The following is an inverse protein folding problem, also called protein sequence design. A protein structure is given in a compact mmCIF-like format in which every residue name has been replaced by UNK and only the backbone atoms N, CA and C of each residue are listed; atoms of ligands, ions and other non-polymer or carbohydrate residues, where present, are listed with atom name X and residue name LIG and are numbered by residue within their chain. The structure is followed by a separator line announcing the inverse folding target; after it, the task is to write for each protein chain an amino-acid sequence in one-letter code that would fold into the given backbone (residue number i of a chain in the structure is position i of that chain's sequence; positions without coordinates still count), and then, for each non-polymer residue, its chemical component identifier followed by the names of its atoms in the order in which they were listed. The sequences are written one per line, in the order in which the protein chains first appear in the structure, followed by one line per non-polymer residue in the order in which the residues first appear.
data_IF_539230372184
#
_entry.id   IF_539230372184
#
_cell.length_a   1.000
_cell.length_b   1.000
_cell.length_c   1.000
_cell.angle_alpha   90.00
_cell.angle_beta   90.00
_cell.angle_gamma   90.00
#
_symmetry.space_group_name_H-M   'P 1'
#
loop_
_entity.id
_entity.type
_entity.pdbx_description
1 polymer ?
#
# COMPACT_ATOMS: atom_id res chain seq x y z
N UNK A 1 33.31 12.41 -24.87
CA UNK A 1 32.29 11.87 -24.02
C UNK A 1 32.08 12.34 -22.85
N UNK A 2 31.60 13.02 -21.98
CA UNK A 2 31.57 13.04 -20.75
C UNK A 2 30.76 12.41 -19.90
N UNK A 3 31.33 11.59 -19.09
CA UNK A 3 30.44 10.57 -18.63
C UNK A 3 30.18 10.84 -16.90
N UNK A 4 29.34 11.18 -16.77
CA UNK A 4 29.24 11.54 -15.09
C UNK A 4 28.94 10.56 -13.88
N UNK A 5 29.26 10.38 -12.83
CA UNK A 5 28.98 9.12 -11.89
C UNK A 5 28.56 9.62 -10.68
N UNK A 6 27.76 10.30 -10.66
CA UNK A 6 27.41 11.07 -9.30
C UNK A 6 26.82 10.11 -8.44
N UNK A 7 27.30 10.59 -7.02
CA UNK A 7 26.71 9.75 -6.15
C UNK A 7 25.40 9.96 -5.34
N UNK A 8 24.58 8.80 -6.22
CA UNK A 8 22.96 8.66 -6.20
C UNK A 8 22.71 7.36 -6.68
N UNK A 9 21.71 7.15 -6.10
CA UNK A 9 21.19 5.97 -6.27
C UNK A 9 19.70 6.03 -7.59
N UNK A 10 20.60 5.37 -8.65
CA UNK A 10 19.67 5.30 -10.29
C UNK A 10 18.00 5.51 -10.31
N UNK A 11 17.28 4.87 -9.08
CA UNK A 11 16.11 4.74 -8.86
C UNK A 11 15.51 6.69 -8.40
N UNK A 12 16.61 7.36 -7.65
CA UNK A 12 16.71 8.94 -7.14
C UNK A 12 17.55 9.90 -8.12
N UNK A 13 17.74 9.08 -8.77
CA UNK A 13 19.18 10.20 -10.35
C UNK A 13 17.28 11.59 -10.59
N UNK A 14 16.76 10.88 -10.84
CA UNK A 14 15.76 11.89 -11.42
C UNK A 14 15.45 13.06 -10.16
N UNK A 15 15.49 12.98 -8.92
CA UNK A 15 15.19 13.68 -8.03
C UNK A 15 16.66 13.92 -7.32
N UNK A 16 17.73 14.28 -8.37
CA UNK A 16 18.89 14.94 -7.34
C UNK A 16 19.29 16.09 -8.72
N UNK A 17 19.67 17.33 -7.82
CA UNK A 17 19.60 18.45 -8.86
C UNK A 17 21.09 18.68 -9.49
N UNK A 18 22.08 17.51 -9.36
CA UNK A 18 23.38 17.72 -10.07
C UNK A 18 22.83 16.49 -11.33
N UNK A 19 22.24 15.59 -10.84
CA UNK A 19 22.49 14.52 -11.83
C UNK A 19 21.13 14.99 -13.58
N UNK A 20 20.11 15.60 -12.65
CA UNK A 20 19.25 16.41 -13.80
C UNK A 20 19.67 17.63 -14.02
N UNK A 21 20.76 18.44 -13.26
CA UNK A 21 21.42 19.34 -14.55
C UNK A 21 22.71 18.95 -15.80
N UNK A 22 23.41 17.65 -15.30
CA UNK A 22 23.91 16.94 -16.16
C UNK A 22 23.27 16.47 -17.26
N UNK A 23 22.21 16.07 -17.02
CA UNK A 23 20.89 15.67 -18.28
C UNK A 23 20.89 16.80 -18.78
N UNK A 24 20.44 18.26 -18.21
CA UNK A 24 20.19 19.04 -18.93
C UNK A 24 21.54 20.09 -19.83
N UNK A 25 22.36 19.43 -19.31
CA UNK A 25 23.84 20.10 -20.25
C UNK A 25 24.25 18.95 -21.29
N UNK A 26 23.68 17.82 -21.15
CA UNK A 26 23.94 16.85 -22.52
C UNK A 26 22.75 17.61 -23.46
N UNK A 27 21.73 17.60 -23.07
CA UNK A 27 20.71 17.68 -23.67
C UNK A 27 20.85 19.32 -24.97
N UNK A 28 21.53 20.38 -23.93
CA UNK A 28 21.62 21.61 -24.69
C UNK A 28 22.77 21.62 -25.20
N UNK A 29 24.29 20.61 -25.19
CA UNK A 29 25.45 20.71 -26.08
C UNK A 29 25.07 19.65 -26.86
N UNK A 30 24.30 18.60 -26.76
CA UNK A 30 23.90 17.52 -28.44
C UNK A 30 23.46 18.66 -29.12
N UNK A 31 22.39 19.46 -28.77
CA UNK A 31 21.19 20.24 -29.81
C UNK A 31 21.84 21.37 -30.14
N UNK A 32 23.27 21.91 -29.77
CA UNK A 32 23.37 22.99 -29.66
C UNK A 32 22.40 24.35 -29.39
N UNK A 33 21.86 24.16 -28.07
CA UNK A 33 20.81 25.00 -27.77
C UNK A 33 21.54 26.46 -27.62
N UNK A 34 21.51 27.83 -27.71
CA UNK A 34 21.88 29.21 -27.46
C UNK A 34 21.07 29.29 -26.72
N UNK A 35 21.29 30.56 -26.01
CA UNK A 35 20.46 31.33 -24.88
C UNK A 35 19.49 30.34 -23.97
N UNK A 36 20.25 29.55 -23.46
CA UNK A 36 19.15 28.62 -22.46
C UNK A 36 19.56 29.19 -20.81
N UNK A 37 18.76 28.92 -20.07
CA UNK A 37 18.52 28.94 -19.01
C UNK A 37 19.66 28.13 -18.17
N UNK A 38 20.41 28.46 -17.22
CA UNK A 38 21.15 27.97 -16.00
C UNK A 38 20.30 26.50 -15.72
N UNK A 39 21.60 25.27 -15.79
CA UNK A 39 20.95 24.05 -15.86
C UNK A 39 20.66 23.59 -14.46
N UNK A 40 21.23 24.47 -13.53
CA UNK A 40 20.61 24.53 -11.87
C UNK A 40 19.16 25.32 -11.46
N UNK A 41 19.29 26.04 -12.26
CA UNK A 41 17.32 26.70 -12.28
C UNK A 41 16.46 25.87 -12.47
N UNK A 42 16.39 24.66 -11.71
CA UNK A 42 14.99 23.87 -11.89
C UNK A 42 14.14 23.85 -10.61
N UNK A 43 12.75 24.14 -11.41
CA UNK A 43 11.35 24.34 -10.56
C UNK A 43 10.61 22.83 -10.11
N UNK A 44 11.27 21.94 -10.59
CA UNK A 44 10.67 20.67 -10.19
C UNK A 44 10.35 19.91 -8.88
N UNK A 45 11.14 20.70 -7.60
CA UNK A 45 10.76 20.05 -6.54
C UNK A 45 9.81 20.85 -5.86
N UNK A 46 9.32 22.03 -6.31
CA UNK A 46 8.06 22.72 -5.91
C UNK A 46 7.02 21.73 -6.42
N UNK A 47 7.25 21.37 -7.87
CA UNK A 47 5.78 20.62 -8.54
C UNK A 47 5.82 19.17 -7.62
N UNK A 48 6.90 18.65 -6.85
CA UNK A 48 6.86 17.47 -6.15
C UNK A 48 6.04 17.79 -4.88
N UNK A 49 6.33 18.75 -4.32
CA UNK A 49 5.67 19.77 -3.06
C UNK A 49 4.57 19.70 -3.24
N UNK A 50 3.88 20.10 -3.96
CA UNK A 50 2.48 20.66 -4.03
C UNK A 50 1.20 19.31 -4.64
N UNK A 51 2.12 18.64 -5.45
CA UNK A 51 1.68 17.50 -6.04
C UNK A 51 1.87 16.26 -4.54
N UNK A 52 2.92 16.23 -4.00
CA UNK A 52 2.58 15.63 -2.78
C UNK A 52 1.54 16.24 -1.62
N UNK A 53 1.22 17.61 -1.64
CA UNK A 53 0.06 17.91 -0.40
C UNK A 53 -0.82 17.70 -1.34
N UNK A 54 -1.42 17.72 -2.32
CA UNK A 54 -2.17 17.39 -3.23
C UNK A 54 -2.42 15.39 -2.46
N UNK A 55 -1.53 15.14 -3.04
CA UNK A 55 -1.36 13.44 -2.76
C UNK A 55 -2.19 13.24 -1.22
N UNK A 56 -1.87 13.93 -0.07
CA UNK A 56 -2.07 13.72 1.63
C UNK A 56 -3.66 14.20 1.31
N UNK A 57 -3.89 15.77 0.85
CA UNK A 57 -5.28 16.10 0.86
C UNK A 57 -6.54 14.80 0.09
N UNK A 58 -5.72 14.07 -1.05
CA UNK A 58 -6.81 13.21 -1.91
C UNK A 58 -6.85 12.50 -0.86
N UNK A 59 -6.04 11.57 -0.06
CA UNK A 59 -6.18 10.13 0.33
C UNK A 59 -7.26 11.19 2.13
N UNK A 60 -6.54 11.90 2.80
CA UNK A 60 -7.14 12.90 3.80
C UNK A 60 -9.04 12.60 3.34
N UNK A 61 -9.44 13.62 2.45
CA UNK A 61 -10.82 13.13 1.82
C UNK A 61 -11.41 11.97 2.09
N UNK A 62 -11.00 11.34 2.05
CA UNK A 62 -11.68 9.67 1.81
C UNK A 62 -12.77 9.77 3.03
N UNK A 63 -12.19 10.36 4.10
CA UNK A 63 -12.58 9.97 5.36
C UNK A 63 -14.10 10.70 5.77
N UNK A 64 -13.96 12.18 5.23
CA UNK A 64 -15.21 13.24 5.55
C UNK A 64 -16.28 12.63 4.56
N UNK A 65 -15.77 12.09 3.02
CA UNK A 65 -16.68 12.00 2.32
C UNK A 65 -17.23 10.41 2.41
N UNK A 66 -16.65 9.61 3.54
CA UNK A 66 -17.20 8.33 3.59
C UNK A 66 -17.78 8.83 5.11
N UNK A 67 -17.83 9.56 5.89
CA UNK A 67 -18.55 10.15 6.91
C UNK A 67 -19.98 10.89 6.36
N UNK A 68 -19.89 11.32 5.23
CA UNK A 68 -20.95 12.55 4.66
C UNK A 68 -22.25 11.18 4.18
N UNK A 69 -21.57 10.14 3.21
CA UNK A 69 -21.95 8.79 2.56
C UNK A 69 -23.02 8.03 3.79
N UNK A 70 -22.15 7.77 4.97
CA UNK A 70 -22.76 7.34 6.18
C UNK A 70 -23.70 7.62 6.22
N UNK A 71 -23.63 9.40 6.97
CA UNK A 71 -24.99 10.22 7.40
C UNK A 71 -26.24 9.49 6.56
N UNK A 72 -26.40 9.32 5.75
CA UNK A 72 -27.66 9.13 4.41
C UNK A 72 -28.60 7.62 5.45
N UNK A 73 -29.62 7.97 5.55
CA UNK A 73 -30.72 6.93 5.79
C UNK A 73 -30.37 5.18 5.39
N UNK A 74 -30.23 5.13 3.82
CA UNK A 74 -29.60 4.16 3.30
C UNK A 74 -28.45 3.13 4.08
N UNK A 75 -27.35 3.97 4.53
CA UNK A 75 -25.73 3.05 4.10
C UNK A 75 -26.06 3.65 6.26
N UNK A 76 -26.91 4.43 7.18
CA UNK A 76 -26.88 4.02 8.79
C UNK A 76 -26.95 2.34 9.32
N UNK A 77 -27.76 1.71 8.67
CA UNK A 77 -27.87 0.52 9.00
C UNK A 77 -26.17 -0.56 8.63
N UNK A 78 -25.20 0.58 8.26
CA UNK A 78 -24.39 -0.66 8.52
C UNK A 78 -23.52 -0.22 9.62
N UNK A 79 -23.97 0.99 10.49
CA UNK A 79 -22.96 1.27 11.47
C UNK A 79 -23.37 0.36 12.80
N UNK A 80 -22.46 0.06 13.47
CA UNK A 80 -22.69 -1.11 14.77
C UNK A 80 -21.67 -0.81 15.64
N UNK A 81 -22.42 -0.99 17.19
CA UNK A 81 -21.42 -0.78 18.31
C UNK A 81 -20.17 -0.89 18.42
N UNK A 82 -19.36 0.21 18.78
CA UNK A 82 -17.67 0.08 18.53
C UNK A 82 -17.50 -0.76 19.95
N UNK A 83 -16.44 -1.57 20.02
CA UNK A 83 -15.95 -2.59 20.84
C UNK A 83 -14.98 -1.93 21.74
N UNK A 84 -15.40 -1.80 23.43
CA UNK A 84 -14.12 -1.23 24.19
C UNK A 84 -12.73 -2.14 24.49
N UNK A 85 -11.89 -0.86 24.46
CA UNK A 85 -10.49 -1.11 23.74
C UNK A 85 -10.28 -2.07 25.38
N UNK A 86 -9.51 -3.18 24.76
CA UNK A 86 -8.59 -4.08 25.50
C UNK A 86 -7.74 -3.50 26.27
N UNK A 87 -7.39 -3.75 27.27
CA UNK A 87 -5.69 -3.63 28.28
C UNK A 87 -4.51 -4.43 27.16
N UNK A 88 -3.52 -3.95 27.68
CA UNK A 88 -2.38 -4.45 26.98
C UNK A 88 -2.40 -6.11 27.73
N UNK A 89 -1.61 -6.51 26.46
CA UNK A 89 -1.41 -8.33 27.13
C UNK A 89 -0.56 -7.88 28.18
N UNK A 90 -0.42 -8.85 29.34
CA UNK A 90 0.52 -9.29 30.35
C UNK A 90 0.40 -10.56 30.20
N UNK A 91 1.79 -10.82 30.87
CA UNK A 91 2.15 -12.04 30.95
C UNK A 91 2.36 -13.26 29.65
N UNK A 92 1.98 -14.33 30.12
CA UNK A 92 2.11 -15.31 28.68
C UNK A 92 1.13 -14.62 27.56
N UNK A 93 0.40 -14.22 27.26
CA UNK A 93 -0.45 -13.55 26.55
C UNK A 93 0.32 -12.36 25.69
N UNK A 94 1.46 -11.54 26.46
CA UNK A 94 2.52 -10.67 25.93
C UNK A 94 2.98 -11.10 25.38
N UNK A 95 4.13 -12.54 25.92
CA UNK A 95 5.12 -12.96 24.89
C UNK A 95 4.02 -13.56 23.41
N UNK A 96 3.40 -14.06 23.81
CA UNK A 96 2.48 -14.22 22.41
C UNK A 96 1.99 -13.68 21.33
N UNK A 97 1.53 -12.10 22.29
CA UNK A 97 1.53 -11.32 20.98
C UNK A 97 2.72 -11.01 20.38
N UNK A 98 4.13 -10.54 21.00
CA UNK A 98 4.94 -10.58 20.80
C UNK A 98 5.81 -11.08 19.89
N UNK A 99 5.73 -12.62 19.73
CA UNK A 99 6.20 -13.91 19.22
C UNK A 99 5.81 -13.60 18.07
N UNK A 100 4.00 -13.33 18.08
CA UNK A 100 3.48 -13.22 16.49
C UNK A 100 3.87 -12.45 15.34
N UNK A 101 4.19 -11.15 16.01
CA UNK A 101 4.93 -9.89 15.65
C UNK A 101 6.19 -10.19 14.94
N UNK A 102 7.12 -10.39 15.51
CA UNK A 102 7.80 -10.93 15.35
C UNK A 102 8.07 -12.13 14.38
N UNK A 103 7.25 -13.31 14.74
CA UNK A 103 7.10 -14.64 13.16
C UNK A 103 6.87 -13.60 12.20
N UNK A 104 5.36 -13.16 12.46
CA UNK A 104 5.50 -12.22 11.00
C UNK A 104 6.05 -11.34 10.28
N UNK A 105 6.57 -10.49 11.33
CA UNK A 105 7.79 -9.55 10.69
C UNK A 105 8.50 -10.44 10.10
N UNK A 106 9.22 -11.34 10.25
CA UNK A 106 10.33 -12.16 9.94
C UNK A 106 10.00 -12.85 8.72
N UNK A 107 8.67 -13.24 9.01
CA UNK A 107 7.85 -14.07 7.67
C UNK A 107 8.09 -13.28 6.15
N UNK A 108 7.10 -11.94 6.98
CA UNK A 108 7.06 -10.85 5.65
C UNK A 108 8.53 -10.61 5.30
N UNK A 109 9.66 -10.39 5.81
CA UNK A 109 11.14 -9.70 5.37
C UNK A 109 11.46 -11.10 4.37
N UNK A 110 11.55 -12.14 4.64
CA UNK A 110 11.84 -12.84 4.21
C UNK A 110 11.38 -14.12 2.94
N UNK A 111 10.10 -13.56 2.96
CA UNK A 111 9.13 -14.55 1.79
C UNK A 111 9.22 -13.30 0.69
N UNK A 112 9.24 -12.00 0.57
CA UNK A 112 9.30 -11.27 -0.34
C UNK A 112 9.90 -11.64 -1.69
N UNK A 113 11.52 -11.75 -1.49
CA UNK A 113 12.64 -12.02 -2.44
C UNK A 113 11.75 -13.27 -3.08
N UNK A 114 12.00 -14.08 -2.76
CA UNK A 114 11.46 -16.07 -3.02
C UNK A 114 9.57 -15.64 -3.53
N UNK A 115 9.35 -15.20 -3.33
CA UNK A 115 7.69 -14.59 -4.15
C UNK A 115 7.95 -14.13 -5.24
N UNK A 116 9.04 -13.17 -5.71
CA UNK A 116 9.29 -12.63 -6.40
C UNK A 116 9.83 -13.09 -7.43
N UNK A 117 10.65 -13.72 -7.39
CA UNK A 117 11.39 -15.18 -8.00
C UNK A 117 10.11 -16.00 -8.45
N UNK A 118 9.59 -16.69 -7.85
CA UNK A 118 8.18 -17.54 -7.90
C UNK A 118 7.55 -16.93 -8.85
N UNK A 119 7.31 -15.38 -8.68
CA UNK A 119 6.24 -14.99 -9.93
C UNK A 119 6.29 -14.78 -10.82
N UNK A 120 7.73 -14.76 -11.15
CA UNK A 120 8.50 -15.34 -12.54
C UNK A 120 7.92 -16.71 -13.33
N UNK A 121 8.04 -17.35 -12.36
CA UNK A 121 7.40 -18.84 -13.35
C UNK A 121 6.08 -18.59 -12.90
N UNK A 122 5.31 -18.51 -12.05
CA UNK A 122 4.05 -18.60 -12.22
C UNK A 122 3.14 -17.78 -13.36
N UNK A 123 3.88 -16.54 -13.28
CA UNK A 123 3.11 -15.42 -14.70
C UNK A 123 4.50 -15.06 -15.65
N UNK A 124 4.94 -16.71 -16.41
CA UNK A 124 5.54 -16.21 -17.50
C UNK A 124 5.27 -15.49 -18.36
N UNK A 125 4.56 -15.49 -19.03
CA UNK A 125 4.19 -14.11 -20.14
C UNK A 125 4.55 -12.79 -19.63
N UNK A 126 3.62 -12.68 -18.66
CA UNK A 126 4.22 -10.87 -18.24
C UNK A 126 5.57 -10.89 -17.68
N UNK A 127 6.07 -11.83 -17.61
CA UNK A 127 7.82 -11.93 -17.01
C UNK A 127 8.42 -11.62 -18.21
N UNK A 128 8.08 -12.12 -18.85
CA UNK A 128 8.63 -12.39 -20.49
C UNK A 128 8.03 -11.57 -20.89
N UNK A 129 7.57 -10.24 -20.71
CA UNK A 129 6.76 -8.89 -21.99
C UNK A 129 5.65 -9.67 -22.42
N UNK A 130 5.60 -10.80 -22.77
CA UNK A 130 4.59 -11.50 -23.58
C UNK A 130 3.21 -10.51 -23.25
N UNK A 131 2.61 -10.04 -24.55
CA UNK A 131 0.45 -9.82 -23.96
C UNK A 131 0.28 -11.34 -23.48
N UNK A 132 -0.40 -10.56 -22.50
CA UNK A 132 -1.19 -12.07 -21.92
C UNK A 132 -2.42 -11.09 -21.06
N UNK A 133 -3.95 -11.61 -21.26
CA UNK A 133 -4.50 -11.53 -20.41
C UNK A 133 -4.74 -12.20 -19.15
N UNK A 134 -4.00 -13.30 -18.54
CA UNK A 134 -3.60 -13.95 -17.06
C UNK A 134 -2.44 -12.87 -16.39
N UNK A 135 -3.09 -12.46 -15.50
CA UNK A 135 -2.42 -11.18 -14.45
C UNK A 135 -1.03 -10.43 -15.58
N UNK A 136 -1.33 -9.59 -16.34
CA UNK A 136 -0.85 -8.95 -17.26
C UNK A 136 0.37 -7.96 -16.49
N UNK A 137 0.53 -7.99 -15.42
CA UNK A 137 1.13 -6.78 -14.74
C UNK A 137 2.19 -7.66 -13.65
N UNK A 138 3.37 -7.91 -13.97
CA UNK A 138 4.64 -8.42 -13.72
C UNK A 138 5.68 -8.06 -12.41
N UNK A 139 5.53 -6.69 -12.38
CA UNK A 139 5.87 -6.53 -10.83
C UNK A 139 4.58 -6.38 -9.89
N UNK A 140 3.30 -6.39 -10.11
CA UNK A 140 2.53 -6.19 -9.51
C UNK A 140 1.93 -7.64 -9.09
N UNK A 141 2.30 -8.73 -9.78
CA UNK A 141 1.97 -10.08 -9.44
C UNK A 141 3.09 -10.34 -8.53
N UNK A 142 4.06 -9.86 -8.05
CA UNK A 142 5.06 -10.57 -7.08
C UNK A 142 4.40 -9.96 -5.98
N UNK A 143 3.78 -8.80 -6.10
CA UNK A 143 3.45 -7.94 -4.51
C UNK A 143 1.78 -9.51 -4.14
N UNK A 144 1.16 -9.71 -5.07
CA UNK A 144 0.19 -10.25 -4.75
C UNK A 144 0.28 -11.54 -4.08
N UNK A 145 1.25 -12.17 -4.50
CA UNK A 145 1.75 -13.36 -4.09
C UNK A 145 1.90 -13.04 -2.52
N UNK A 146 2.94 -12.02 -2.38
CA UNK A 146 3.58 -11.57 -1.17
C UNK A 146 2.17 -11.02 -0.59
N UNK A 147 0.89 -10.65 -0.89
CA UNK A 147 -0.37 -10.57 0.22
C UNK A 147 -0.78 -11.77 0.30
N UNK A 148 -1.23 -12.40 -0.51
CA UNK A 148 -1.59 -14.25 -0.52
C UNK A 148 -1.02 -14.30 0.92
N UNK A 149 0.31 -14.85 0.52
CA UNK A 149 1.23 -15.34 1.73
C UNK A 149 1.16 -14.75 3.32
N UNK A 150 1.61 -13.54 3.19
CA UNK A 150 0.92 -12.67 4.63
C UNK A 150 -0.17 -12.91 4.94
N UNK A 151 -1.00 -12.41 4.53
CA UNK A 151 -2.46 -12.48 4.84
C UNK A 151 -2.68 -13.67 5.73
N UNK A 152 -2.14 -14.89 4.60
CA UNK A 152 -2.82 -16.03 5.61
C UNK A 152 -1.79 -16.58 6.55
N UNK A 153 -0.52 -15.93 6.19
CA UNK A 153 0.07 -16.17 7.60
C UNK A 153 -0.36 -15.58 9.03
N UNK A 154 -1.30 -14.13 8.73
CA UNK A 154 -1.32 -12.85 9.36
C UNK A 154 -3.30 -13.47 10.01
N UNK A 155 -4.29 -14.63 9.76
CA UNK A 155 -4.76 -14.99 9.51
C UNK A 155 -4.76 -16.25 10.83
N UNK A 156 -3.49 -16.91 10.74
CA UNK A 156 -3.00 -18.30 10.85
C UNK A 156 -2.57 -17.70 12.47
N UNK A 157 -1.74 -16.80 12.38
CA UNK A 157 -0.84 -15.90 13.67
C UNK A 157 -2.00 -15.12 14.74
N UNK A 158 -3.32 -14.58 13.74
CA UNK A 158 -4.40 -14.44 14.68
C UNK A 158 -5.11 -14.89 15.73
N UNK A 159 -5.33 -16.53 15.28
CA UNK A 159 -6.17 -17.74 15.86
C UNK A 159 -5.12 -18.85 16.51
N UNK A 160 -4.03 -18.66 15.82
CA UNK A 160 -3.15 -19.40 16.81
C UNK A 160 -3.29 -19.16 18.46
N UNK A 161 -2.88 -17.80 19.22
CA UNK A 161 -3.18 -18.20 20.55
C UNK A 161 -4.13 -18.00 20.96
N UNK A 162 -5.62 -18.32 20.89
CA UNK A 162 -6.95 -19.08 20.88
C UNK A 162 -6.61 -20.61 21.47
N UNK A 163 -5.93 -21.19 20.97
CA UNK A 163 -5.58 -22.46 20.87
C UNK A 163 -4.77 -22.86 21.66
N UNK A 164 -3.74 -22.23 21.80
CA UNK A 164 -2.47 -22.49 22.83
C UNK A 164 -3.26 -22.14 24.27
N UNK A 165 -3.84 -20.70 24.54
CA UNK A 165 -4.41 -20.14 26.08
C UNK A 165 -6.19 -20.88 25.96
N UNK A 166 -6.45 -22.46 25.00
CA UNK A 166 -7.95 -22.68 25.19
C UNK A 166 -8.88 -22.07 25.52
N UNK A 167 -8.72 -20.83 24.77
CA UNK A 167 -10.16 -20.14 24.43
C UNK A 167 -10.59 -20.42 23.40
N UNK A 168 -12.10 -20.58 23.99
CA UNK A 168 -12.58 -20.51 22.60
C UNK A 168 -12.88 -19.27 22.11
N UNK A 169 -12.42 -18.66 20.74
CA UNK A 169 -12.89 -17.63 20.05
C UNK A 169 -14.10 -17.75 19.34
N UNK A 170 -15.40 -17.44 19.95
CA UNK A 170 -16.68 -17.37 19.85
C UNK A 170 -16.20 -15.95 18.55
N UNK A 171 -16.97 -16.38 16.93
CA UNK A 171 -16.59 -15.92 15.74
C UNK A 171 -18.08 -14.98 15.68
N UNK A 172 -18.95 -15.19 16.61
CA UNK A 172 -20.30 -14.57 16.73
C UNK A 172 -20.27 -13.67 18.07
N UNK A 173 -18.54 -13.83 18.62
CA UNK A 173 -18.92 -12.44 19.48
C UNK A 173 -18.54 -10.87 18.64
N UNK A 174 -19.17 -10.05 19.38
CA UNK A 174 -19.62 -8.64 18.44
C UNK A 174 -18.05 -7.88 18.77
N UNK A 175 -17.08 -8.42 19.89
CA UNK A 175 -15.99 -7.43 19.83
C UNK A 175 -15.10 -7.87 18.61
N UNK A 176 -15.02 -8.86 18.33
CA UNK A 176 -14.24 -8.73 16.78
C UNK A 176 -14.84 -7.48 15.56
N UNK A 177 -15.56 -7.27 16.02
CA UNK A 177 -16.39 -6.65 14.40
C UNK A 177 -16.71 -7.56 13.09
N UNK A 178 -16.41 -8.68 13.26
CA UNK A 178 -16.48 -9.63 12.34
C UNK A 178 -18.12 -10.11 12.36
N UNK A 179 -19.18 -9.83 12.69
CA UNK A 179 -20.57 -10.17 13.06
C UNK A 179 -21.18 -9.20 11.87
N UNK A 180 -21.32 -9.93 10.55
CA UNK A 180 -22.43 -9.29 9.67
C UNK A 180 -23.07 -9.64 9.32
N UNK A 181 -24.32 -8.87 8.72
CA UNK A 181 -25.46 -9.89 8.01
C UNK A 181 -25.02 -9.53 6.11
N UNK A 182 -25.48 -10.54 5.71
CA UNK A 182 -25.44 -10.61 4.22
C UNK A 182 -25.68 -9.24 3.43
N UNK A 183 -26.93 -8.88 3.76
CA UNK A 183 -27.38 -7.51 3.61
C UNK A 183 -26.38 -6.27 3.97
N UNK A 184 -25.98 -5.84 5.35
CA UNK A 184 -24.96 -5.53 5.63
C UNK A 184 -23.64 -5.31 4.89
N UNK A 185 -23.04 -6.65 4.76
CA UNK A 185 -21.97 -6.75 3.60
C UNK A 185 -22.57 -6.66 2.34
N UNK A 186 -23.37 -6.42 2.04
CA UNK A 186 -23.61 -5.69 -0.04
C UNK A 186 -23.61 -4.83 0.75
N UNK A 187 -24.32 -3.97 1.45
CA UNK A 187 -24.38 -2.22 1.66
C UNK A 187 -22.79 -1.90 1.96
N UNK A 188 -22.12 -2.53 2.44
CA UNK A 188 -20.76 -1.86 2.90
C UNK A 188 -19.72 -2.11 1.57
N UNK A 189 -20.13 -3.04 1.03
CA UNK A 189 -19.59 -3.34 -0.54
C UNK A 189 -19.62 -2.07 -1.68
N UNK A 190 -21.00 -1.74 -1.55
CA UNK A 190 -21.87 -0.85 -2.29
C UNK A 190 -21.40 0.84 -2.43
N UNK A 191 -21.11 0.91 -0.49
CA UNK A 191 -20.66 2.12 0.04
C UNK A 191 -18.95 1.85 -0.33
N UNK A 192 -18.71 1.06 -0.45
CA UNK A 192 -16.80 1.04 -1.14
C UNK A 192 -16.28 1.50 -2.22
N UNK A 193 -17.45 1.10 -3.23
CA UNK A 193 -17.49 1.00 -4.81
C UNK A 193 -17.40 2.59 -5.02
N UNK A 194 -19.27 3.05 -4.40
CA UNK A 194 -19.74 4.36 -4.47
C UNK A 194 -17.90 5.76 -3.85
N UNK A 195 -17.04 5.22 -2.97
CA UNK A 195 -16.34 6.11 -2.09
C UNK A 195 -14.75 5.69 -3.33
N UNK A 196 -14.81 5.03 -4.12
CA UNK A 196 -14.02 4.29 -5.23
C UNK A 196 -13.78 5.41 -5.97
N UNK A 197 -15.63 5.16 -6.70
CA UNK A 197 -15.64 5.60 -7.93
C UNK A 197 -15.90 7.87 -7.34
N UNK A 198 -16.10 7.88 -6.70
CA UNK A 198 -15.95 9.54 -5.97
C UNK A 198 -14.26 9.67 -6.23
N UNK A 199 -13.73 9.30 -5.29
CA UNK A 199 -12.09 9.43 -5.34
C UNK A 199 -11.57 9.30 -6.61
N UNK A 200 -11.93 8.76 -7.22
CA UNK A 200 -11.28 8.50 -8.90
C UNK A 200 -11.45 9.57 -9.95
N UNK A 201 -13.13 10.06 -9.64
CA UNK A 201 -13.75 11.01 -10.37
C UNK A 201 -13.77 12.44 -10.53
N UNK A 202 -12.82 12.66 -8.64
CA UNK A 202 -12.39 13.93 -8.81
C UNK A 202 -11.09 13.75 -8.85
N UNK A 203 -9.83 13.39 -8.91
CA UNK A 203 -8.75 12.87 -9.91
C UNK A 203 -8.86 12.88 -11.36
N UNK A 204 -9.50 12.38 -11.94
CA UNK A 204 -10.33 12.92 -13.15
C UNK A 204 -10.82 14.21 -13.75
N UNK A 205 -11.27 14.63 -12.59
CA UNK A 205 -11.98 16.00 -13.00
C UNK A 205 -10.32 16.82 -13.02
N UNK A 206 -9.38 16.94 -11.95
CA UNK A 206 -8.26 17.84 -11.63
C UNK A 206 -7.82 18.04 -12.66
N UNK A 207 -7.28 16.64 -12.99
CA UNK A 207 -6.28 15.81 -14.32
C UNK A 207 -7.63 16.70 -15.98
N UNK A 208 -8.40 16.91 -16.06
CA UNK A 208 -8.96 17.33 -16.91
C UNK A 208 -8.21 18.91 -16.92
N UNK A 209 -8.81 19.33 -15.57
CA UNK A 209 -8.27 21.22 -15.74
C UNK A 209 -7.25 21.48 -15.62
N UNK A 210 -6.20 20.86 -14.71
CA UNK A 210 -5.18 21.37 -14.68
C UNK A 210 -4.34 20.34 -14.97
N UNK A 211 -4.36 19.31 -15.93
CA UNK A 211 -3.19 18.31 -16.13
C UNK A 211 -2.12 18.15 -14.92
N UNK A 212 -2.83 17.57 -13.57
CA UNK A 212 -1.93 17.13 -12.34
C UNK A 212 -2.59 16.13 -11.61
N UNK A 213 -2.01 15.11 -11.51
CA UNK A 213 -1.58 14.44 -10.58
C UNK A 213 -1.61 13.91 -9.36
N UNK A 214 -1.78 13.43 -8.53
CA UNK A 214 -1.32 13.19 -6.95
C UNK A 214 0.16 12.50 -6.74
N UNK A 215 0.60 12.67 -6.52
CA UNK A 215 2.27 12.42 -6.52
C UNK A 215 3.28 12.71 -5.52
N UNK A 216 4.02 11.52 -5.07
CA UNK A 216 5.25 12.17 -4.72
C UNK A 216 6.36 10.92 -4.83
N UNK A 217 7.82 11.24 -4.93
CA UNK A 217 8.38 10.31 -5.33
C UNK A 217 7.76 9.38 -6.53
N UNK A 218 8.20 7.70 -5.46
CA UNK A 218 7.29 6.57 -6.16
C UNK A 218 6.20 6.01 -5.92
N UNK A 219 5.32 6.88 -5.68
CA UNK A 219 3.98 6.89 -5.23
C UNK A 219 3.09 8.36 -6.04
N UNK A 220 2.35 7.51 -6.72
CA UNK A 220 1.36 8.29 -7.81
C UNK A 220 0.43 8.05 -7.90
N UNK A 221 -0.48 8.35 -7.93
CA UNK A 221 -2.54 8.56 -8.23
C UNK A 221 -2.79 8.79 -9.51
N UNK A 222 -2.67 8.46 -10.51
CA UNK A 222 -2.70 8.66 -11.84
C UNK A 222 -4.11 8.44 -12.24
N UNK A 223 -4.53 9.30 -13.60
CA UNK A 223 -5.73 8.57 -14.32
C UNK A 223 -4.66 7.36 -15.04
N UNK A 224 -6.13 6.75 -15.59
CA UNK A 224 -5.71 5.20 -15.77
C UNK A 224 -6.93 4.93 -17.20
N UNK A 225 -6.31 3.86 -17.84
CA UNK A 225 -7.02 3.09 -19.36
C UNK A 225 -8.32 2.35 -18.86
N UNK A 226 -9.49 3.26 -19.24
CA UNK A 226 -10.73 2.04 -18.79
C UNK A 226 -10.46 0.85 -18.92
N UNK A 227 -9.58 0.06 -19.65
CA UNK A 227 -8.70 -1.17 -19.44
C UNK A 227 -8.47 -1.57 -18.44
N UNK A 228 -8.11 -0.58 -17.52
CA UNK A 228 -7.47 -0.80 -16.29
C UNK A 228 -8.37 -1.70 -15.46
N UNK A 229 -9.66 -1.06 -15.44
CA UNK A 229 -10.94 -1.15 -14.43
C UNK A 229 -11.32 -3.09 -14.69
N UNK A 230 -10.65 -3.52 -15.78
CA UNK A 230 -10.77 -4.89 -16.21
C UNK A 230 -10.16 -5.63 -15.29
N UNK A 231 -8.82 -5.32 -14.85
CA UNK A 231 -7.88 -5.78 -14.20
C UNK A 231 -8.77 -6.20 -12.54
N UNK A 232 -9.46 -4.84 -12.39
CA UNK A 232 -8.79 -5.00 -10.48
C UNK A 232 -9.80 -6.14 -9.97
N UNK A 233 -11.08 -6.57 -10.60
CA UNK A 233 -11.51 -7.72 -10.43
C UNK A 233 -10.83 -9.32 -10.45
N UNK A 234 -9.44 -9.12 -11.12
CA UNK A 234 -8.57 -10.05 -11.23
C UNK A 234 -7.61 -10.33 -10.08
N UNK A 235 -7.35 -8.72 -9.53
CA UNK A 235 -6.41 -8.60 -8.17
C UNK A 235 -6.88 -8.51 -7.30
N UNK A 236 -8.19 -8.01 -7.08
CA UNK A 236 -8.20 -7.48 -5.83
C UNK A 236 -8.96 -8.96 -5.10
N UNK A 237 -9.63 -9.96 -5.48
CA UNK A 237 -9.96 -11.15 -4.45
C UNK A 237 -8.52 -11.13 -3.56
N UNK A 238 -7.23 -11.81 -4.13
CA UNK A 238 -5.94 -12.01 -3.79
C UNK A 238 -5.51 -10.81 -2.99
N UNK A 239 -5.50 -9.60 -3.14
CA UNK A 239 -5.15 -8.41 -2.27
C UNK A 239 -5.76 -8.63 -0.94
N UNK A 240 -7.40 -8.49 -1.56
CA UNK A 240 -8.04 -8.17 -0.49
C UNK A 240 -7.89 -9.40 1.33
N UNK A 241 -7.13 -10.61 0.75
CA UNK A 241 -7.13 -11.35 2.05
C UNK A 241 -5.74 -10.54 2.75
N UNK A 242 -4.95 -10.04 2.18
CA UNK A 242 -4.24 -9.40 3.29
C UNK A 242 -5.07 -8.28 3.88
N UNK A 243 -5.90 -7.03 2.98
CA UNK A 243 -6.05 -6.21 3.34
C UNK A 243 -6.86 -6.41 4.87
N UNK A 244 -7.85 -7.13 4.33
CA UNK A 244 -8.71 -8.02 5.57
C UNK A 244 -8.41 -8.40 6.92
N UNK A 245 -7.33 -9.30 6.35
CA UNK A 245 -6.60 -9.61 7.84
C UNK A 245 -5.80 -8.50 8.37
N UNK A 246 -4.96 -7.28 7.70
CA UNK A 246 -4.78 -6.06 8.34
C UNK A 246 -5.72 -5.90 9.03
N UNK A 247 -6.56 -5.23 8.46
CA UNK A 247 -8.23 -4.39 9.59
C UNK A 247 -8.45 -5.07 10.27
N UNK A 248 -8.61 -7.13 10.00
CA UNK A 248 -8.85 -7.37 11.48
C UNK A 248 -7.94 -7.27 12.49
N UNK A 249 -6.28 -7.59 12.49
CA UNK A 249 -5.37 -7.37 13.20
C UNK A 249 -5.14 -6.36 13.87
N UNK A 250 -5.13 -4.95 13.16
CA UNK A 250 -4.98 -3.76 13.51
C UNK A 250 -6.30 -3.02 14.23
N UNK A 251 -7.68 -3.46 14.01
CA UNK A 251 -8.81 -3.49 14.99
C UNK A 251 -8.97 -4.75 15.60
N UNK A 252 -8.36 -5.64 16.16
CA UNK A 252 -8.63 -6.27 17.61
C UNK A 252 -7.54 -6.22 18.37
N UNK A 253 -6.26 -7.22 17.60
CA UNK A 253 -4.86 -7.58 18.49
C UNK A 253 -4.01 -6.31 18.82
N UNK A 254 -4.00 -5.22 17.87
CA UNK A 254 -3.38 -4.37 18.14
C UNK A 254 -3.66 -2.93 18.55
N UNK A 255 -5.55 -3.45 18.89
CA UNK A 255 -5.95 -2.06 19.70
C UNK A 255 -6.15 -2.17 21.15
N UNK A 256 -5.53 -1.76 21.81
CA UNK A 256 -5.30 -1.46 23.33
C UNK A 256 -5.31 -0.37 23.60
N UNK A 257 -5.55 -0.19 24.79
CA UNK A 257 -5.13 1.23 25.91
C UNK A 257 -4.16 1.39 25.85
N UNK A 258 -4.02 2.01 24.98
CA UNK A 258 -2.78 3.66 24.82
C UNK A 258 -2.32 4.63 25.71
N UNK A 259 -1.46 5.66 25.71
CA UNK A 259 -2.05 6.94 26.07
C UNK A 259 -2.34 7.81 25.46
N UNK A 260 -2.50 7.31 24.02
CA UNK A 260 -3.11 7.93 22.55
C UNK A 260 -3.79 7.23 21.84
N UNK A 261 -4.81 7.29 21.10
CA UNK A 261 -5.12 6.41 19.77
C UNK A 261 -4.16 6.83 19.01
N UNK A 262 -3.46 8.16 18.44
CA UNK A 262 -2.39 8.23 17.50
C UNK A 262 -1.09 7.41 17.87
N UNK A 263 -0.90 7.15 19.21
CA UNK A 263 0.32 6.04 19.36
C UNK A 263 0.18 4.91 18.90
N UNK A 264 -1.06 4.32 19.55
CA UNK A 264 -1.76 2.97 18.70
C UNK A 264 -1.80 2.57 17.57
N UNK A 265 -2.04 4.09 16.75
CA UNK A 265 -2.10 3.87 15.48
C UNK A 265 -0.58 4.16 14.77
N UNK A 266 0.51 4.77 15.03
CA UNK A 266 1.18 4.56 14.53
C UNK A 266 2.42 3.03 14.99
N UNK A 267 1.93 2.96 16.14
CA UNK A 267 2.48 1.23 16.64
C UNK A 267 2.06 0.34 15.49
N UNK A 268 1.01 0.55 15.40
CA UNK A 268 0.13 -0.47 14.10
C UNK A 268 0.63 -0.14 13.13
N UNK A 269 1.05 0.87 12.31
CA UNK A 269 1.13 1.47 11.03
C UNK A 269 3.03 0.55 10.85
N UNK A 270 3.78 0.87 12.07
CA UNK A 270 5.13 0.29 12.07
C UNK A 270 5.16 -1.29 12.07
N UNK A 271 4.23 -1.57 12.59
CA UNK A 271 4.15 -3.10 12.72
C UNK A 271 3.58 -3.74 11.21
N UNK A 272 2.62 -3.48 10.61
CA UNK A 272 2.23 -3.48 9.45
C UNK A 272 3.35 -3.20 8.40
N UNK A 273 4.39 -2.17 8.39
CA UNK A 273 5.25 -2.20 7.15
C UNK A 273 6.59 -3.05 7.58
N UNK A 274 6.64 -3.68 8.70
CA UNK A 274 7.83 -3.70 9.57
C UNK A 274 8.78 -4.87 8.77
N UNK A 275 8.08 -5.41 8.28
CA UNK A 275 8.85 -6.63 7.23
C UNK A 275 9.23 -6.30 5.60
N UNK A 276 8.58 -5.03 5.26
CA UNK A 276 9.36 -4.63 4.41
C UNK A 276 10.20 -3.70 4.44
N UNK A 277 10.42 -2.65 5.61
CA UNK A 277 11.01 -1.60 6.07
C UNK A 277 12.53 -2.81 6.51
N UNK A 278 12.42 -3.83 7.12
CA UNK A 278 13.72 -4.70 7.16
C UNK A 278 14.34 -4.93 5.56
N UNK A 279 13.36 -4.93 5.01
CA UNK A 279 14.48 -5.57 4.04
C UNK A 279 15.00 -4.19 3.11
N UNK A 280 14.27 -2.84 3.29
CA UNK A 280 15.32 -1.79 3.14
C UNK A 280 16.31 -1.66 3.67
N UNK A 281 16.28 -2.05 5.10
CA UNK A 281 17.20 -1.42 6.37
C UNK A 281 18.74 -2.72 5.35
N UNK A 282 18.18 -3.72 5.12
CA UNK A 282 19.20 -4.71 5.16
C UNK A 282 19.66 -4.40 3.86
N UNK A 283 19.16 -4.22 2.42
CA UNK A 283 19.51 -3.62 1.02
C UNK A 283 20.41 -2.30 1.00
N UNK A 284 20.26 -1.13 1.60
CA UNK A 284 20.91 -0.27 1.97
C UNK A 284 22.05 -0.62 2.68
N UNK A 285 21.74 -0.68 4.09
CA UNK A 285 22.59 -1.00 4.97
C UNK A 285 23.89 -1.49 4.12
N UNK A 286 23.76 -2.74 3.58
CA UNK A 286 24.66 -3.33 2.63
C UNK A 286 25.09 -2.89 1.66
N UNK A 287 25.00 -1.88 1.11
CA UNK A 287 25.22 -0.93 0.03
C UNK A 287 25.84 0.50 0.39
N UNK A 288 25.98 0.61 1.87
CA UNK A 288 26.93 1.41 2.71
C UNK A 288 27.63 1.46 3.02
N UNK A 289 27.72 -0.16 3.91
CA UNK A 289 29.06 -0.55 4.27
C UNK A 289 29.71 -1.29 3.35
N UNK A 290 29.69 -1.69 2.22
CA UNK A 290 30.19 -3.04 1.25
C UNK A 290 30.47 -2.71 -0.22
N UNK A 291 29.46 -1.09 -0.25
CA UNK A 291 29.45 -0.91 -1.86
C UNK A 291 29.10 -1.43 -2.64
N UNK A 292 27.92 -2.27 -2.45
CA UNK A 292 27.58 -3.55 -3.31
C UNK A 292 25.89 -3.73 -2.68
N UNK A 293 24.65 -3.93 -3.24
CA UNK A 293 23.37 -4.08 -2.50
C UNK A 293 23.45 -5.82 -2.10
N UNK A 294 22.94 -5.98 -1.16
CA UNK A 294 22.81 -7.26 -0.52
C UNK A 294 21.73 -8.45 -1.41
N UNK A 295 20.73 -8.21 -2.34
CA UNK A 295 20.03 -8.78 -3.15
C UNK A 295 20.18 -8.08 -4.36
N UNK A 296 21.16 -8.56 -5.05
CA UNK A 296 21.55 -8.47 -6.78
C UNK A 296 20.71 -8.48 -7.64
N UNK A 297 20.30 -10.29 -7.52
CA UNK A 297 19.03 -10.81 -8.08
C UNK A 297 17.58 -10.42 -8.02
N UNK A 298 17.09 -9.91 -8.68
CA UNK A 298 15.75 -9.18 -8.40
C UNK A 298 15.75 -7.62 -7.90
N UNK A 299 16.90 -7.00 -7.99
CA UNK A 299 16.95 -5.65 -7.07
C UNK A 299 15.79 -4.55 -7.10
N UNK A 300 15.50 -4.70 -8.50
CA UNK A 300 14.10 -4.20 -9.10
C UNK A 300 12.72 -4.60 -7.94
N UNK A 301 12.70 -5.12 -7.37
CA UNK A 301 11.49 -5.73 -6.54
C UNK A 301 11.80 -4.96 -5.62
N UNK A 302 13.20 -5.03 -4.93
CA UNK A 302 13.51 -4.29 -3.79
C UNK A 302 13.12 -2.67 -3.78
N UNK A 303 13.85 -2.08 -5.12
CA UNK A 303 13.46 -0.80 -5.50
C UNK A 303 11.69 -0.27 -5.52
N UNK A 304 10.79 -1.71 -5.88
CA UNK A 304 9.30 -1.51 -5.96
C UNK A 304 8.95 -0.91 -4.23
N UNK A 305 10.07 -1.17 -3.14
CA UNK A 305 9.24 -0.97 -1.82
C UNK A 305 9.31 0.46 -1.61
N UNK A 306 9.90 0.81 -1.79
CA UNK A 306 9.70 2.47 -1.92
C UNK A 306 8.47 2.82 -2.36
N UNK A 307 7.55 2.15 -2.93
CA UNK A 307 6.05 2.49 -3.41
C UNK A 307 5.45 1.75 -2.85
N UNK A 308 5.70 0.40 -2.07
CA UNK A 308 4.82 -0.08 -1.34
C UNK A 308 4.80 0.60 0.55
N UNK A 309 5.77 0.30 0.81
CA UNK A 309 6.20 1.08 2.29
C UNK A 309 5.37 1.86 2.64
N UNK A 310 5.52 3.08 2.47
CA UNK A 310 4.76 3.97 2.94
C UNK A 310 3.15 4.37 2.59
N UNK A 311 2.52 3.14 1.52
CA UNK A 311 1.08 3.29 1.89
C UNK A 311 0.89 1.94 2.62
N UNK A 312 1.61 0.44 3.18
CA UNK A 312 1.79 0.24 3.88
C UNK A 312 1.31 0.60 5.30
N UNK A 313 2.38 2.06 5.13
CA UNK A 313 2.33 2.64 7.16
C UNK A 313 1.25 3.77 7.11
N UNK A 314 0.46 3.83 5.97
CA UNK A 314 -0.52 5.08 6.17
C UNK A 314 -2.26 3.85 5.80
N UNK A 315 -2.02 2.56 5.62
CA UNK A 315 -2.87 2.05 5.49
C UNK A 315 -3.86 1.04 7.07
N UNK A 316 -3.02 0.84 8.20
CA UNK A 316 -3.59 0.85 9.17
C UNK A 316 -4.44 2.20 10.02
N UNK A 317 -4.15 3.39 9.80
CA UNK A 317 -4.64 4.47 9.36
C UNK A 317 -6.23 4.60 9.05
N UNK A 318 -6.29 4.10 8.28
CA UNK A 318 -7.87 4.22 6.99
C UNK A 318 -8.71 2.83 7.99
N UNK A 319 -7.86 2.13 8.26
CA UNK A 319 -8.77 0.65 8.71
C UNK A 319 -9.56 1.09 10.04
N UNK A 320 -8.41 2.03 10.67
CA UNK A 320 -8.70 2.74 12.09
C UNK A 320 -10.28 3.22 12.03
N UNK A 321 -10.09 4.28 10.87
CA UNK A 321 -10.82 5.15 10.95
C UNK A 321 -12.06 4.63 10.39
N UNK A 322 -12.33 3.80 9.44
CA UNK A 322 -13.37 3.25 9.05
C UNK A 322 -14.01 2.33 9.79
N UNK A 323 -13.44 1.58 10.96
CA UNK A 323 -14.39 0.73 11.57
C UNK A 323 -14.34 1.87 13.14
N UNK A 324 -13.76 2.98 13.56
CA UNK A 324 -14.49 3.87 13.99
C UNK A 324 -15.74 4.42 13.65
N UNK A 325 -15.90 4.66 12.16
CA UNK A 325 -17.17 5.15 11.62
C UNK A 325 -18.14 4.30 11.44
N UNK A 326 -18.00 2.70 11.53
CA UNK A 326 -18.42 1.55 11.74
C UNK A 326 -18.84 0.32 12.26
N UNK A 327 -18.10 0.02 13.21
CA UNK A 327 -17.91 -0.83 14.04
C UNK A 327 -17.38 -2.13 13.66
N UNK A 328 -17.21 -2.33 12.27
CA UNK A 328 -16.99 -3.41 11.39
C UNK A 328 -15.44 -3.60 10.69
N UNK A 329 -15.03 -4.51 10.71
CA UNK A 329 -13.24 -4.72 9.81
C UNK A 329 -13.95 -4.12 8.19
N UNK A 330 -15.25 -4.60 8.11
CA UNK A 330 -15.13 -4.30 6.28
C UNK A 330 -14.53 -3.43 5.39
N UNK A 331 -15.46 -2.57 5.93
CA UNK A 331 -15.31 -1.12 5.18
C UNK A 331 -14.03 -0.50 4.43
N UNK A 332 -13.41 -1.02 5.35
CA UNK A 332 -11.63 0.08 5.35
C UNK A 332 -11.12 -1.03 4.09
N UNK A 333 -10.89 -2.47 4.47
CA UNK A 333 -10.14 -3.29 3.43
C UNK A 333 -10.83 -3.23 1.71
N UNK A 334 -12.47 -3.27 1.84
CA UNK A 334 -12.82 -2.83 0.61
C UNK A 334 -12.66 -1.62 0.14
N UNK A 335 -12.64 -0.68 0.69
CA UNK A 335 -12.27 0.47 0.20
C UNK A 335 -11.32 0.83 -0.54
N UNK A 336 -9.41 0.41 0.71
CA UNK A 336 -8.98 0.48 0.44
C UNK A 336 -7.86 -0.60 -0.66
N UNK A 337 -8.20 -1.52 -0.37
CA UNK A 337 -8.06 -2.76 -1.43
C UNK A 337 -8.41 -1.68 -3.05
N UNK A 338 -9.14 -1.04 -3.12
CA UNK A 338 -9.75 -0.71 -4.50
C UNK A 338 -8.76 -0.02 -4.75
N UNK A 339 -8.84 1.28 -4.34
CA UNK A 339 -8.59 2.26 -4.30
C UNK A 339 -6.36 2.25 -4.31
N UNK A 340 -6.13 1.34 -4.21
CA UNK A 340 -4.40 0.71 -3.70
C UNK A 340 -4.43 -0.13 -4.72
N UNK A 341 -5.23 -1.21 -5.35
CA UNK A 341 -5.20 -1.81 -6.16
C UNK A 341 -4.69 -1.14 -8.01
N UNK A 342 -5.93 -0.03 -7.93
CA UNK A 342 -5.74 0.83 -9.15
C UNK A 342 -4.69 1.72 -9.41
N UNK A 343 -4.28 2.44 -8.06
CA UNK A 343 -2.67 2.89 -8.14
C UNK A 343 -2.03 1.99 -8.32
N UNK A 344 -1.60 0.91 -7.71
CA UNK A 344 -0.79 -0.10 -8.59
C UNK A 344 -0.62 -0.37 -9.99
N UNK A 345 -1.96 -0.76 -10.15
CA UNK A 345 -2.47 -1.16 -11.39
C UNK A 345 -1.97 -0.11 -12.66
N UNK A 346 -2.15 1.47 -12.58
CA UNK A 346 -2.02 2.99 -13.28
C UNK A 346 -0.55 3.11 -13.33
N UNK A 347 0.54 2.51 -11.95
CA UNK A 347 1.96 3.28 -11.79
C UNK A 347 2.97 1.57 -12.98
N UNK A 348 2.22 0.84 -13.14
CA UNK A 348 2.94 -0.33 -13.94
C UNK A 348 2.92 -0.20 -15.08
N UNK A 349 3.39 -1.16 -16.21
CA UNK A 349 3.27 -1.27 -17.19
C UNK A 349 2.54 -2.71 -17.37
N UNK A 350 1.35 -2.61 -18.01
CA UNK A 350 0.66 -3.91 -18.38
C UNK A 350 0.82 -4.45 -19.62
N UNK A 351 0.87 -5.50 -19.47
CA UNK A 351 1.53 -6.78 -21.17
C UNK A 351 -0.26 -7.18 -21.70
N UNK A 352 -0.91 -6.07 -21.96
CA UNK A 352 -2.58 -6.62 -22.22
C UNK A 352 -2.51 -6.53 -23.85
N UNK A 353 -3.15 -7.52 -24.43
CA UNK A 353 -2.96 -7.82 -25.72
C UNK A 353 -3.68 -6.34 -26.83
N UNK A 354 -3.32 -6.36 -27.71
CA UNK A 354 -3.75 -4.93 -28.51
C UNK A 354 -5.02 -5.44 -29.42
#
# INVERSE_FOLDING_TARGET
MVVHNEKVLHPLQPYAREAMSNQILFFQKVFKMENTIPSMNQIWHWKELFTFISLVCSFLMIIPMTSLILSTTYFQSIITPITRLKSRPKGKASVAFWCSIIVGTTVACFSFIPLSELSKIIFIDASSRIQTWFFPQRMNNAVMLWAIVNGTVGIILFFIPSIFLKKQINISDRKWGLKISNKQLIKTGFLALIIFFFYFLILNIIYYLFHVDYRLLFIGVRTFNPLTLVLIPMYVPFFFIFFLTNSLRVNTVLRFKARSEFQNIIFSSVVTASGLILILIIQYSSLYLTGTVYWKAGWLYVNLLFGIVPIMIILPIFHRYFFNLTGSIYLGPMTMCLIFITILLSNTVCYFPL
#
